data_IF_009734323149
#
_entry.id   IF_009734323149
#
_cell.length_a   1.000
_cell.length_b   1.000
_cell.length_c   1.000
_cell.angle_alpha   90.00
_cell.angle_beta   90.00
_cell.angle_gamma   90.00
#
_symmetry.space_group_name_H-M   'P 1'
#
loop_
_entity.id
_entity.type
_entity.pdbx_description
1 polymer ?
#
# COMPACT_ATOMS: atom_id res chain seq x y z
N UNK A 1 -9.87 0.32 9.86
CA UNK A 1 -9.81 1.31 8.24
C UNK A 1 -8.20 0.75 8.64
N UNK A 2 -7.59 0.68 6.88
CA UNK A 2 -6.30 0.50 6.61
C UNK A 2 -5.84 1.86 6.11
N UNK A 3 -4.41 2.27 7.08
CA UNK A 3 -3.90 3.79 6.90
C UNK A 3 -2.55 3.59 6.19
N UNK A 4 -2.29 2.20 5.80
CA UNK A 4 -1.13 2.62 5.43
C UNK A 4 -0.94 3.19 3.84
N UNK A 5 0.67 3.87 4.04
CA UNK A 5 0.86 4.77 3.03
C UNK A 5 -0.06 6.18 2.90
N UNK A 6 -0.33 6.64 4.17
CA UNK A 6 -1.14 7.77 4.32
C UNK A 6 0.31 8.56 4.44
N UNK A 7 0.93 8.39 4.66
CA UNK A 7 2.13 9.35 4.57
C UNK A 7 3.17 9.04 3.51
N UNK A 8 2.64 8.60 2.55
CA UNK A 8 3.43 8.74 0.98
C UNK A 8 3.46 9.88 0.56
N UNK A 9 4.53 10.66 0.14
CA UNK A 9 4.82 11.73 -0.41
C UNK A 9 4.67 12.03 -2.08
N UNK A 10 5.16 10.68 -2.51
CA UNK A 10 5.83 10.56 -3.71
C UNK A 10 6.13 9.57 -4.49
N UNK A 11 5.78 9.39 -5.87
CA UNK A 11 6.19 7.71 -6.41
C UNK A 11 7.08 7.39 -6.16
N UNK A 12 8.65 8.36 -6.19
CA UNK A 12 9.50 7.67 -5.55
C UNK A 12 9.94 7.38 -4.46
N UNK A 13 8.72 7.99 -3.62
CA UNK A 13 8.99 6.97 -2.14
C UNK A 13 8.45 5.96 -1.90
N UNK A 14 6.94 5.88 -2.43
CA UNK A 14 5.97 4.76 -2.86
C UNK A 14 7.37 3.31 -3.41
N UNK A 15 7.88 3.65 -4.34
CA UNK A 15 8.95 3.13 -5.12
C UNK A 15 9.72 2.32 -3.93
N UNK A 16 9.91 3.48 -3.62
CA UNK A 16 11.51 3.19 -1.98
C UNK A 16 10.75 2.12 -0.81
N UNK A 17 9.32 2.43 -0.75
CA UNK A 17 8.91 1.41 0.11
C UNK A 17 8.70 0.34 -0.29
N UNK A 18 7.97 -0.18 -1.52
CA UNK A 18 7.57 -1.44 -2.16
C UNK A 18 9.02 -2.08 -2.63
N UNK A 19 10.67 -1.69 -3.23
CA UNK A 19 11.76 -2.07 -2.89
C UNK A 19 12.36 -2.62 -2.00
N UNK A 20 11.65 -2.57 -0.53
CA UNK A 20 12.29 -2.16 0.51
C UNK A 20 11.12 -3.47 1.51
N UNK A 21 10.38 -3.58 0.80
CA UNK A 21 9.44 -4.50 1.38
C UNK A 21 10.10 -5.85 1.42
N UNK A 22 10.65 -6.36 2.59
CA UNK A 22 11.18 -7.93 2.66
C UNK A 22 10.59 -8.45 4.04
N UNK A 23 10.49 -9.91 3.77
CA UNK A 23 10.37 -11.03 4.92
C UNK A 23 11.02 -10.66 6.02
N UNK A 24 12.09 -10.54 5.70
CA UNK A 24 13.14 -10.66 6.87
C UNK A 24 13.97 -9.57 6.83
N UNK A 25 14.20 -8.84 8.06
CA UNK A 25 14.95 -7.40 8.47
C UNK A 25 16.43 -7.70 7.97
N UNK A 26 16.53 -6.75 6.82
CA UNK A 26 18.22 -6.11 6.22
C UNK A 26 18.29 -7.45 5.48
N UNK A 27 17.21 -7.67 4.87
CA UNK A 27 17.65 -8.46 3.06
C UNK A 27 17.37 -7.41 2.44
N UNK A 28 17.79 -7.27 1.56
CA UNK A 28 18.58 -6.31 0.36
C UNK A 28 17.12 -5.83 -0.41
N UNK A 29 17.41 -5.19 -1.12
CA UNK A 29 16.58 -3.81 -2.27
C UNK A 29 15.86 -5.28 -2.83
N UNK A 30 14.44 -5.56 -3.10
CA UNK A 30 14.09 -6.53 -4.25
C UNK A 30 13.33 -5.75 -4.97
N UNK A 31 12.56 -6.83 -5.95
CA UNK A 31 11.89 -6.30 -7.13
C UNK A 31 10.98 -5.01 -6.72
N UNK A 32 10.79 -3.73 -7.02
CA UNK A 32 9.30 -3.31 -6.56
C UNK A 32 7.87 -3.72 -6.76
N UNK A 33 8.11 -4.47 -8.24
CA UNK A 33 7.18 -5.33 -9.13
C UNK A 33 6.54 -5.84 -8.31
N UNK A 34 7.32 -6.87 -7.97
CA UNK A 34 7.59 -8.20 -7.26
C UNK A 34 6.87 -8.09 -5.60
N UNK A 35 7.72 -6.84 -5.30
CA UNK A 35 6.62 -7.14 -3.81
C UNK A 35 5.88 -6.31 -3.49
N UNK A 36 5.22 -5.27 -4.84
CA UNK A 36 4.16 -4.52 -4.91
C UNK A 36 2.94 -5.90 -4.81
N UNK A 37 3.15 -6.74 -5.64
CA UNK A 37 2.28 -7.94 -6.14
C UNK A 37 2.03 -8.30 -4.88
N UNK A 38 3.09 -9.09 -3.99
CA UNK A 38 2.85 -9.61 -2.66
C UNK A 38 2.62 -8.45 -1.73
N UNK A 39 2.31 -7.44 -1.89
CA UNK A 39 1.36 -6.61 -0.73
C UNK A 39 0.18 -6.68 -0.76
N UNK A 40 -0.01 -6.36 -2.36
CA UNK A 40 -1.55 -6.35 -3.39
C UNK A 40 -2.25 -8.13 -2.94
N UNK A 41 -1.21 -8.71 -3.01
CA UNK A 41 -1.72 -9.84 -2.76
C UNK A 41 -1.88 -10.11 -1.17
N UNK A 42 -1.03 -9.98 -0.14
CA UNK A 42 -1.24 -10.05 1.39
C UNK A 42 -2.77 -9.21 1.53
N UNK A 43 -2.79 -7.99 1.33
CA UNK A 43 -4.26 -7.07 1.48
C UNK A 43 -4.91 -7.50 0.77
N UNK A 44 -4.94 -8.33 -0.35
CA UNK A 44 -6.85 -8.39 -0.86
C UNK A 44 -6.83 -10.05 -0.19
N UNK A 45 -6.02 -10.45 0.89
CA UNK A 45 -6.69 -11.63 1.45
C UNK A 45 -7.96 -11.11 2.53
N UNK A 46 -8.85 -11.74 2.07
CA UNK A 46 -10.02 -11.16 2.86
C UNK A 46 -10.98 -10.21 2.88
N UNK A 47 -10.70 -9.52 1.44
CA UNK A 47 -11.52 -8.39 0.59
C UNK A 47 -12.67 -8.82 0.05
N UNK A 48 -13.87 -8.46 0.37
CA UNK A 48 -14.74 -8.57 -0.17
C UNK A 48 -15.00 -7.01 -1.42
N UNK A 49 -15.52 -7.76 -2.77
CA UNK A 49 -15.72 -6.44 -3.80
C UNK A 49 -17.53 -6.60 -3.25
N UNK A 50 -17.67 -5.68 -2.52
CA UNK A 50 -19.37 -5.26 -2.07
C UNK A 50 -19.22 -3.91 -2.80
N UNK A 51 -20.96 -3.58 -2.91
CA UNK A 51 -21.08 -2.06 -4.20
C UNK A 51 -20.41 -0.65 -3.10
N UNK A 52 -19.77 -0.58 -4.09
CA UNK A 52 -18.48 0.90 -2.96
C UNK A 52 -17.56 0.27 -2.59
N UNK A 53 -17.31 -0.75 -2.30
CA UNK A 53 -16.05 -1.01 -1.90
C UNK A 53 -15.00 -1.77 -3.00
N UNK A 54 -13.85 -1.32 -2.84
CA UNK A 54 -13.05 -1.72 -3.56
C UNK A 54 -11.55 -2.64 -3.13
N UNK A 55 -11.22 -3.08 -3.91
CA UNK A 55 -9.83 -3.93 -3.53
C UNK A 55 -8.46 -2.88 -3.21
N UNK A 56 -8.10 -2.84 -1.90
CA UNK A 56 -7.40 -2.14 -1.66
C UNK A 56 -5.95 -2.25 -2.51
N UNK A 57 -6.14 -3.61 -2.52
CA UNK A 57 -4.44 -3.72 -3.20
C UNK A 57 -4.69 -3.11 -4.76
N UNK A 58 -5.96 -3.83 -5.33
CA UNK A 58 -6.16 -3.21 -6.81
C UNK A 58 -6.22 -1.69 -7.01
N UNK A 59 -6.38 -0.85 -5.82
CA UNK A 59 -6.13 0.53 -5.80
C UNK A 59 -4.67 0.68 -5.29
N UNK A 60 -3.87 0.41 -4.84
CA UNK A 60 -2.24 0.70 -4.73
C UNK A 60 -1.87 1.55 -6.06
N UNK A 61 -2.23 0.68 -6.74
CA UNK A 61 -1.69 1.26 -8.51
C UNK A 61 -2.15 2.23 -8.66
N UNK A 62 -3.13 2.80 -8.29
CA UNK A 62 -4.22 3.89 -8.67
C UNK A 62 -3.37 5.02 -7.50
N UNK A 63 -3.19 4.81 -6.17
CA UNK A 63 -2.87 5.51 -5.19
C UNK A 63 -1.25 6.22 -5.85
N UNK A 64 -0.30 5.26 -6.30
CA UNK A 64 1.05 5.17 -6.68
C UNK A 64 0.95 6.00 -7.58
N UNK A 65 -0.12 6.09 -9.15
CA UNK A 65 -0.22 6.86 -10.21
C UNK A 65 -0.75 8.58 -9.87
N UNK A 66 -1.76 8.54 -8.57
CA UNK A 66 -1.58 10.01 -8.45
C UNK A 66 -0.85 10.96 -7.03
N UNK A 67 0.28 10.36 -6.94
CA UNK A 67 1.02 11.01 -6.45
C UNK A 67 2.52 11.74 -7.48
N UNK A 68 2.52 12.89 -6.71
CA UNK A 68 3.42 13.40 -7.24
C UNK A 68 4.76 12.57 -7.95
N UNK A 69 5.84 12.76 -8.69
CA UNK A 69 6.70 11.61 -9.18
C UNK A 69 7.61 11.87 -8.07
N UNK A 70 8.02 12.70 -7.44
CA UNK A 70 9.05 12.95 -6.56
C UNK A 70 8.29 14.44 -5.58
N UNK A 71 8.92 14.18 -4.56
CA UNK A 71 9.19 15.64 -3.39
C UNK A 71 10.45 16.54 -3.24
N UNK A 72 9.99 17.99 -2.54
CA UNK A 72 11.31 18.52 -2.53
C UNK A 72 11.99 17.73 -1.39
N UNK A 73 13.01 17.76 -0.94
CA UNK A 73 14.02 17.19 0.65
C UNK A 73 13.07 18.65 1.58
N UNK A 74 12.82 19.13 1.49
CA UNK A 74 12.88 20.14 2.41
C UNK A 74 11.47 20.78 2.12
N UNK A 75 10.78 19.86 1.49
CA UNK A 75 8.98 19.75 1.60
C UNK A 75 8.76 19.82 2.72
N UNK A 76 7.14 20.27 3.58
CA UNK A 76 7.15 19.37 4.49
C UNK A 76 5.98 17.95 4.16
N UNK A 77 6.04 16.95 5.12
CA UNK A 77 5.56 16.23 4.78
C UNK A 77 4.12 16.28 4.91
N UNK A 78 2.83 16.18 4.00
CA UNK A 78 1.75 16.19 3.95
C UNK A 78 0.85 14.92 4.05
N UNK A 79 0.20 14.61 5.10
CA UNK A 79 -0.86 13.27 4.27
C UNK A 79 -1.83 13.49 3.53
N UNK A 80 -1.90 11.79 3.09
CA UNK A 80 -3.10 12.33 2.10
C UNK A 80 -4.10 12.49 2.68
N UNK A 81 -5.14 13.04 1.99
CA UNK A 81 -5.83 13.66 2.62
C UNK A 81 -7.06 12.83 3.11
N UNK A 82 -7.84 12.27 4.13
CA UNK A 82 -8.57 11.64 4.31
C UNK A 82 -9.90 11.12 3.71
N UNK A 83 -10.58 11.69 2.68
CA UNK A 83 -11.22 11.79 2.01
C UNK A 83 -10.91 10.84 0.68
N UNK A 84 -9.73 11.29 0.48
CA UNK A 84 -8.61 10.13 -0.91
C UNK A 84 -8.45 8.83 -0.08
N UNK A 85 -7.96 9.35 0.69
CA UNK A 85 -7.77 7.94 1.93
C UNK A 85 -9.19 7.02 2.04
N UNK A 86 -10.51 7.30 2.35
CA UNK A 86 -11.20 6.54 1.90
C UNK A 86 -11.56 5.71 0.46
N UNK A 87 -11.01 6.42 -0.41
CA UNK A 87 -11.39 5.51 -1.94
C UNK A 87 -10.38 4.92 -1.40
N UNK A 88 -9.25 4.67 -1.16
CA UNK A 88 -8.17 3.39 -0.88
C UNK A 88 -8.69 2.57 0.59
N UNK A 89 -9.93 2.53 0.76
CA UNK A 89 -10.33 1.67 1.78
C UNK A 89 -10.67 0.33 1.07
N UNK A 90 -10.43 -0.82 1.54
CA UNK A 90 -11.02 -2.47 1.33
C UNK A 90 -12.04 -2.66 2.37
N UNK A 91 -13.23 -3.44 2.04
CA UNK A 91 -14.02 -3.92 3.44
C UNK A 91 -13.53 -5.16 3.54
N UNK A 92 -12.26 -5.72 4.68
CA UNK A 92 -12.18 -6.90 5.34
C UNK A 92 -12.53 -7.27 5.92
N UNK A 93 -13.81 -8.73 5.54
CA UNK A 93 -14.97 -9.08 6.59
C UNK A 93 -14.65 -10.50 6.66
N UNK A 94 -13.10 -11.42 6.28
CA UNK A 94 -12.14 -12.24 6.62
C UNK A 94 -11.20 -12.16 7.30
N UNK A 95 -11.10 -12.46 8.15
CA UNK A 95 -9.73 -12.84 8.86
C UNK A 95 -8.79 -13.73 8.30
N UNK A 96 -7.47 -12.99 8.06
CA UNK A 96 -5.73 -13.69 7.32
C UNK A 96 -6.03 -14.92 7.89
N UNK A 97 -5.99 -15.75 7.54
CA UNK A 97 -5.48 -17.49 8.19
C UNK A 97 -3.78 -17.08 9.21
N UNK A 98 -4.10 -17.72 9.97
CA UNK A 98 -2.88 -17.75 11.02
C UNK A 98 -1.89 -17.47 10.48
N UNK A 99 -1.51 -18.68 9.52
CA UNK A 99 -0.26 -18.53 8.67
C UNK A 99 0.23 -17.75 8.27
N UNK A 100 -0.38 -16.75 7.47
CA UNK A 100 -0.35 -15.77 6.82
C UNK A 100 0.35 -14.65 7.90
N UNK A 101 0.39 -14.85 9.02
CA UNK A 101 0.84 -13.79 9.96
C UNK A 101 2.25 -14.10 10.90
N UNK A 102 2.54 -15.06 10.27
CA UNK A 102 4.01 -15.90 10.33
C UNK A 102 4.67 -15.69 9.07
N UNK A 103 5.70 -14.59 9.39
CA UNK A 103 6.69 -14.00 8.62
C UNK A 103 7.88 -14.28 9.40
#
# INVERSE_FOLDING_TARGET
MFMALKWVQSQADYNNIMQHLTLSPGEKKGSKELNEKDVIKFLGIGERKLFFYTNYGEKLTLLHNNLPVSVGPDEPFRPIPDILMSEYLAMVDEQHPTNTMIA
#
